data_IF_412456340135
#
_entry.id   IF_412456340135
#
_cell.length_a   1.000
_cell.length_b   1.000
_cell.length_c   1.000
_cell.angle_alpha   90.00
_cell.angle_beta   90.00
_cell.angle_gamma   90.00
#
_symmetry.space_group_name_H-M   'P 1'
#
loop_
_entity.id
_entity.type
_entity.pdbx_description
1 polymer ?
#
# COMPACT_ATOMS: atom_id res chain seq x y z
N UNK A 1 71.87 -63.49 -29.26
CA UNK A 1 71.99 -61.70 -29.44
C UNK A 1 70.78 -61.04 -29.42
N UNK A 2 69.98 -60.40 -28.42
CA UNK A 2 69.27 -59.29 -28.46
C UNK A 2 69.98 -58.04 -29.35
N UNK A 3 68.90 -57.08 -29.85
CA UNK A 3 67.59 -56.67 -29.85
C UNK A 3 67.08 -55.76 -30.71
N UNK A 4 65.99 -55.27 -31.30
CA UNK A 4 64.67 -55.04 -31.61
C UNK A 4 65.08 -52.98 -31.64
N UNK A 5 64.61 -52.79 -33.04
CA UNK A 5 64.41 -51.78 -33.42
C UNK A 5 63.79 -50.32 -32.64
N UNK A 6 63.99 -49.36 -33.21
CA UNK A 6 63.19 -48.02 -33.03
C UNK A 6 63.01 -47.44 -34.13
N UNK A 7 61.80 -46.99 -34.25
CA UNK A 7 61.38 -45.95 -35.30
C UNK A 7 61.64 -44.17 -35.49
N UNK A 8 62.25 -43.57 -35.57
CA UNK A 8 61.87 -41.99 -35.36
C UNK A 8 61.15 -41.55 -36.24
N UNK A 9 59.93 -41.11 -35.72
CA UNK A 9 58.45 -40.13 -36.67
C UNK A 9 59.19 -38.77 -36.74
N UNK A 10 58.84 -37.88 -37.56
CA UNK A 10 58.93 -36.93 -37.89
C UNK A 10 57.55 -36.23 -38.20
N UNK A 11 56.57 -35.71 -37.47
CA UNK A 11 55.36 -35.22 -37.74
C UNK A 11 55.54 -34.02 -37.63
N UNK A 12 54.89 -33.49 -39.03
CA UNK A 12 55.01 -32.11 -39.28
C UNK A 12 53.40 -31.34 -39.11
N UNK A 13 53.59 -30.20 -38.77
CA UNK A 13 52.93 -29.09 -37.83
C UNK A 13 51.51 -28.36 -38.44
N UNK A 14 50.85 -29.20 -39.10
CA UNK A 14 49.33 -28.81 -39.86
C UNK A 14 47.71 -29.75 -39.05
N UNK A 15 47.80 -29.38 -37.40
CA UNK A 15 46.77 -29.50 -37.00
C UNK A 15 46.56 -28.46 -35.85
N UNK A 16 46.58 -27.47 -35.51
CA UNK A 16 46.15 -26.69 -34.26
C UNK A 16 45.42 -25.20 -34.56
N UNK A 17 44.36 -25.33 -34.94
CA UNK A 17 43.76 -23.59 -34.83
C UNK A 17 41.86 -24.30 -35.10
N UNK A 18 41.41 -25.15 -34.75
CA UNK A 18 39.85 -25.38 -34.78
C UNK A 18 39.20 -25.89 -33.61
N UNK A 19 39.34 -25.23 -32.34
CA UNK A 19 38.93 -25.70 -31.08
C UNK A 19 38.87 -24.86 -30.36
N UNK A 20 38.52 -23.58 -30.34
CA UNK A 20 38.64 -22.59 -29.09
C UNK A 20 37.12 -21.79 -28.77
N UNK A 21 36.31 -21.69 -30.34
CA UNK A 21 35.23 -21.06 -29.85
C UNK A 21 33.91 -21.71 -29.45
N UNK A 22 33.41 -22.94 -29.73
CA UNK A 22 32.41 -23.70 -28.78
C UNK A 22 32.40 -23.73 -26.87
N UNK A 23 33.60 -23.21 -26.95
CA UNK A 23 33.71 -23.67 -25.20
C UNK A 23 32.85 -22.00 -24.63
N UNK A 24 33.55 -20.95 -25.35
CA UNK A 24 32.54 -19.75 -25.12
C UNK A 24 30.83 -19.50 -25.04
N UNK A 25 30.60 -20.29 -26.30
CA UNK A 25 29.28 -20.44 -26.15
C UNK A 25 28.58 -20.92 -25.56
N UNK A 26 29.09 -22.20 -24.78
CA UNK A 26 28.42 -23.08 -24.10
C UNK A 26 28.48 -22.72 -22.54
N UNK A 27 29.61 -22.11 -22.10
CA UNK A 27 29.97 -21.62 -21.18
C UNK A 27 28.89 -20.25 -20.68
N UNK A 28 28.68 -19.46 -21.91
CA UNK A 28 27.50 -18.11 -21.75
C UNK A 28 26.15 -18.91 -21.57
N UNK A 29 25.63 -20.02 -22.19
CA UNK A 29 24.64 -20.04 -22.03
C UNK A 29 24.36 -21.02 -20.90
N UNK A 30 25.43 -21.75 -20.42
CA UNK A 30 25.26 -22.28 -18.62
C UNK A 30 25.40 -21.29 -17.54
N UNK A 31 26.09 -20.21 -17.69
CA UNK A 31 25.61 -19.11 -16.84
C UNK A 31 24.56 -18.09 -17.12
N UNK A 32 23.57 -18.15 -18.19
CA UNK A 32 22.26 -17.70 -18.59
C UNK A 32 21.33 -18.22 -17.79
N UNK A 33 21.61 -19.73 -18.31
CA UNK A 33 20.48 -20.74 -17.80
C UNK A 33 20.66 -21.27 -16.06
N UNK A 34 22.22 -21.07 -15.40
CA UNK A 34 22.22 -20.76 -14.09
C UNK A 34 21.33 -19.76 -13.33
N UNK A 35 21.52 -18.04 -13.96
CA UNK A 35 21.09 -17.37 -13.67
C UNK A 35 19.34 -17.03 -13.68
N UNK A 36 18.59 -17.62 -14.61
CA UNK A 36 17.44 -18.09 -15.02
C UNK A 36 16.81 -18.85 -14.00
N UNK A 37 17.78 -19.72 -13.88
CA UNK A 37 17.36 -21.01 -12.74
C UNK A 37 17.10 -20.05 -11.12
N UNK A 38 18.17 -19.31 -11.00
CA UNK A 38 18.65 -19.02 -9.38
C UNK A 38 17.08 -17.77 -9.48
N UNK A 39 16.80 -17.15 -10.72
CA UNK A 39 15.30 -15.91 -10.48
C UNK A 39 14.13 -17.00 -10.38
N UNK A 40 14.16 -18.39 -10.79
CA UNK A 40 12.35 -19.22 -10.78
C UNK A 40 12.29 -19.73 -8.90
N UNK A 41 14.04 -19.98 -8.32
CA UNK A 41 13.40 -20.21 -7.32
C UNK A 41 13.37 -19.54 -6.28
N UNK A 42 13.54 -18.02 -6.01
CA UNK A 42 13.65 -17.45 -5.22
C UNK A 42 12.03 -16.97 -4.82
N UNK A 43 11.07 -17.75 -3.56
CA UNK A 43 9.98 -17.28 -3.44
C UNK A 43 9.89 -15.85 -2.65
N UNK A 44 9.25 -15.19 -3.44
CA UNK A 44 8.73 -13.59 -3.64
C UNK A 44 8.08 -14.01 -2.59
N UNK A 45 8.41 -13.63 -1.68
CA UNK A 45 8.24 -12.78 -0.11
C UNK A 45 6.97 -12.15 -0.07
N UNK A 46 5.92 -12.09 -0.62
CA UNK A 46 4.64 -10.92 -0.49
C UNK A 46 4.70 -10.59 0.75
N UNK A 47 5.16 -9.81 1.23
CA UNK A 47 5.27 -9.54 2.86
C UNK A 47 3.71 -9.66 3.33
N UNK A 48 3.15 -10.92 4.00
CA UNK A 48 1.99 -10.28 4.76
C UNK A 48 1.76 -9.63 5.81
N UNK A 49 1.27 -8.07 5.26
CA UNK A 49 0.39 -7.58 6.50
C UNK A 49 0.03 -8.37 8.01
N UNK A 50 0.55 -8.86 8.90
CA UNK A 50 0.13 -9.08 10.01
C UNK A 50 -0.97 -8.24 10.39
N UNK A 51 -2.32 -8.37 9.96
CA UNK A 51 -3.30 -7.08 11.06
C UNK A 51 -3.52 -7.90 12.18
N UNK A 52 -3.13 -6.77 13.00
CA UNK A 52 -3.38 -6.58 14.65
C UNK A 52 -5.28 -7.35 14.76
N UNK A 53 -5.04 -8.32 15.47
CA UNK A 53 -6.26 -9.30 15.45
C UNK A 53 -7.62 -7.78 16.36
N UNK A 54 -6.97 -7.39 17.23
CA UNK A 54 -7.47 -5.97 17.77
C UNK A 54 -8.52 -4.98 16.65
N UNK A 55 -7.11 -4.60 16.06
CA UNK A 55 -7.35 -3.41 14.64
C UNK A 55 -9.16 -4.53 13.86
N UNK A 56 -8.71 -5.56 13.60
CA UNK A 56 -9.49 -6.69 12.99
C UNK A 56 -11.02 -6.45 13.20
N UNK A 57 -11.09 -6.90 14.57
CA UNK A 57 -12.15 -6.73 15.54
C UNK A 57 -13.01 -5.69 15.33
N UNK A 58 -12.10 -4.30 15.74
CA UNK A 58 -12.82 -2.99 15.56
C UNK A 58 -13.67 -2.92 14.02
N UNK A 59 -12.38 -3.19 12.82
CA UNK A 59 -12.79 -2.92 11.85
C UNK A 59 -14.40 -3.64 11.50
N UNK A 60 -14.23 -4.75 11.81
CA UNK A 60 -15.24 -5.64 11.42
C UNK A 60 -16.69 -4.92 12.26
N UNK A 61 -16.60 -4.67 13.66
CA UNK A 61 -17.49 -4.16 14.41
C UNK A 61 -18.04 -2.27 13.22
N UNK A 62 -17.20 -1.91 12.83
CA UNK A 62 -17.09 -0.55 12.76
C UNK A 62 -18.27 -0.53 11.18
N UNK A 63 -17.68 -1.73 10.36
CA UNK A 63 -18.34 -2.23 9.18
C UNK A 63 -20.26 -1.95 9.10
N UNK A 64 -20.37 -3.22 10.18
CA UNK A 64 -21.58 -4.09 11.00
C UNK A 64 -22.66 -2.76 11.40
N UNK A 65 -21.47 -1.48 11.65
CA UNK A 65 -22.29 0.19 11.79
C UNK A 65 -22.67 1.11 10.78
N UNK A 66 -21.96 0.77 10.40
CA UNK A 66 -22.13 1.45 8.74
C UNK A 66 -23.14 1.34 7.75
N UNK A 67 -24.40 1.81 7.81
CA UNK A 67 -24.88 1.43 5.92
C UNK A 67 -24.56 2.32 5.01
N UNK A 68 -23.75 3.39 5.55
CA UNK A 68 -23.65 3.76 3.88
C UNK A 68 -22.70 3.15 2.73
N UNK A 69 -21.70 2.07 3.06
CA UNK A 69 -21.08 1.17 1.84
C UNK A 69 -21.80 0.52 1.30
N UNK A 70 -21.56 0.20 0.32
CA UNK A 70 -22.48 -0.66 -0.85
C UNK A 70 -22.34 -2.00 -0.68
N UNK A 71 -20.81 -2.46 -0.23
CA UNK A 71 -20.32 -3.60 0.18
C UNK A 71 -19.64 -3.98 1.17
N UNK A 72 -19.35 -4.91 1.78
CA UNK A 72 -18.39 -4.69 3.48
C UNK A 72 -17.01 -5.03 3.06
N UNK A 73 -16.68 -5.56 1.73
CA UNK A 73 -15.14 -6.19 1.64
C UNK A 73 -14.83 -4.30 0.85
N UNK A 74 -15.06 -3.26 -0.21
CA UNK A 74 -15.43 -1.94 -0.05
C UNK A 74 -15.18 -1.18 1.32
N UNK A 75 -15.87 -1.52 2.35
CA UNK A 75 -16.00 -1.00 3.58
C UNK A 75 -14.93 -1.28 3.69
N UNK A 76 -13.91 -2.17 4.17
CA UNK A 76 -13.31 -2.51 5.30
C UNK A 76 -11.65 -2.39 4.60
N UNK A 77 -11.63 -2.42 3.09
CA UNK A 77 -10.54 -1.62 2.76
C UNK A 77 -10.42 -0.34 2.74
N UNK A 78 -11.66 0.67 2.45
CA UNK A 78 -11.59 2.19 2.43
C UNK A 78 -11.05 2.42 3.97
N UNK A 79 -11.78 1.40 4.93
CA UNK A 79 -11.69 1.87 6.78
C UNK A 79 -10.11 1.56 7.41
N UNK A 80 -9.86 0.83 6.74
CA UNK A 80 -8.37 -0.04 7.10
C UNK A 80 -7.02 1.30 6.20
N UNK A 81 -7.47 1.46 4.72
CA UNK A 81 -6.32 2.45 4.25
C UNK A 81 -6.74 3.71 4.93
N UNK A 82 -7.81 4.48 4.99
CA UNK A 82 -7.84 5.51 5.60
C UNK A 82 -7.46 6.22 7.15
N UNK A 83 -7.97 4.70 8.10
CA UNK A 83 -7.80 4.50 9.02
C UNK A 83 -6.06 4.88 9.72
N UNK A 84 -5.34 3.45 8.53
CA UNK A 84 -4.05 4.08 8.40
C UNK A 84 -3.31 5.41 8.21
N UNK A 85 -3.65 5.81 7.42
CA UNK A 85 -2.86 7.51 7.24
C UNK A 85 -3.81 8.29 7.85
N UNK A 86 -4.74 8.05 8.67
CA UNK A 86 -4.94 9.06 9.55
C UNK A 86 -4.49 9.37 11.08
N UNK A 87 -3.96 8.06 11.18
CA UNK A 87 -2.89 7.80 12.31
C UNK A 87 -2.12 9.00 12.66
N UNK A 88 -1.53 9.33 12.17
CA UNK A 88 -0.81 10.33 12.48
C UNK A 88 -1.10 11.87 12.72
N UNK A 89 -2.83 12.42 12.74
CA UNK A 89 -3.87 12.82 13.08
C UNK A 89 -4.58 12.49 14.32
N UNK A 90 -5.05 11.46 14.32
CA UNK A 90 -5.80 11.09 15.27
C UNK A 90 -4.93 9.69 15.62
N UNK A 91 -4.73 9.65 17.32
CA UNK A 91 -4.17 8.05 17.48
C UNK A 91 -4.97 7.36 17.51
N UNK A 92 -6.22 7.85 18.76
CA UNK A 92 -7.05 6.42 18.68
C UNK A 92 -7.72 5.92 17.31
N UNK A 93 -7.78 4.98 17.42
CA UNK A 93 -8.11 4.37 16.30
C UNK A 93 -9.68 3.75 16.38
N UNK A 94 -10.40 4.37 17.65
CA UNK A 94 -11.92 3.68 17.77
C UNK A 94 -12.81 5.16 17.37
N UNK A 95 -11.77 6.13 17.92
CA UNK A 95 -12.41 8.14 17.57
C UNK A 95 -12.03 7.64 16.10
N UNK A 96 -10.85 7.35 14.87
CA UNK A 96 -10.91 7.48 13.70
C UNK A 96 -11.73 6.94 13.11
N UNK A 97 -12.17 5.32 13.34
CA UNK A 97 -13.07 4.64 12.85
C UNK A 97 -14.89 5.39 12.82
N UNK A 98 -14.70 5.78 14.29
CA UNK A 98 -16.08 7.04 14.08
C UNK A 98 -16.24 7.90 13.10
N UNK A 99 -15.16 8.58 13.08
CA UNK A 99 -14.92 9.73 12.44
C UNK A 99 -15.10 9.14 10.80
N UNK A 100 -14.28 8.62 10.30
CA UNK A 100 -14.21 8.05 9.13
C UNK A 100 -15.99 7.28 8.37
N UNK A 101 -16.57 7.00 9.81
CA UNK A 101 -17.63 6.61 9.02
C UNK A 101 -18.98 7.18 9.05
N UNK A 102 -18.50 8.65 9.37
CA UNK A 102 -19.27 10.00 9.86
C UNK A 102 -19.29 10.51 8.40
N UNK A 103 -17.52 10.67 8.41
CA UNK A 103 -17.33 11.35 7.22
C UNK A 103 -18.33 10.70 5.91
N UNK A 104 -17.60 9.33 5.86
CA UNK A 104 -17.88 8.50 4.63
C UNK A 104 -19.96 8.98 4.79
N UNK A 105 -20.69 8.59 5.47
CA UNK A 105 -21.87 8.65 5.44
C UNK A 105 -22.51 9.96 4.93
N UNK A 106 -21.93 11.10 5.62
CA UNK A 106 -22.30 12.30 4.88
C UNK A 106 -21.83 12.71 3.68
N UNK A 107 -20.51 12.13 3.43
CA UNK A 107 -20.06 12.68 1.89
C UNK A 107 -21.26 11.83 0.88
N UNK A 108 -21.52 10.72 1.17
CA UNK A 108 -22.84 9.77 0.55
C UNK A 108 -23.89 10.53 0.06
N UNK A 109 -24.82 11.23 1.25
CA UNK A 109 -25.94 11.93 1.38
C UNK A 109 -25.88 12.98 0.13
N UNK A 110 -24.94 13.96 0.24
CA UNK A 110 -24.91 14.62 -0.95
C UNK A 110 -23.91 14.09 -2.29
N UNK A 111 -24.01 13.12 -2.33
CA UNK A 111 -22.57 12.18 -3.51
C UNK A 111 -21.49 13.41 -3.81
N UNK A 112 -20.61 13.63 -2.65
CA UNK A 112 -19.32 13.95 -2.79
C UNK A 112 -18.18 12.56 -2.26
N UNK A 113 -17.47 12.68 -2.90
CA UNK A 113 -16.12 11.72 -2.81
C UNK A 113 -15.69 12.18 -1.29
N UNK A 114 -15.72 10.60 -0.18
CA UNK A 114 -15.39 11.04 0.95
C UNK A 114 -14.05 11.46 1.32
N UNK A 115 -12.92 11.43 0.43
CA UNK A 115 -11.88 11.84 0.78
C UNK A 115 -11.52 13.57 0.45
N UNK A 116 -12.43 13.70 -0.25
CA UNK A 116 -12.35 15.04 -0.44
C UNK A 116 -12.40 15.93 0.75
N UNK A 117 -13.47 15.43 1.97
CA UNK A 117 -14.17 15.87 2.91
C UNK A 117 -12.71 15.79 4.15
N UNK A 118 -12.40 14.41 3.69
CA UNK A 118 -11.24 14.03 4.71
C UNK A 118 -9.64 14.65 4.78
N UNK A 119 -9.88 15.38 3.25
CA UNK A 119 -8.63 16.49 2.50
C UNK A 119 -9.04 17.98 2.99
N UNK A 120 -10.17 18.27 2.90
CA UNK A 120 -10.73 19.54 3.76
C UNK A 120 -10.94 19.57 4.99
N UNK A 121 -11.13 18.59 6.11
CA UNK A 121 -10.88 18.84 7.76
C UNK A 121 -9.32 18.61 7.95
N UNK A 122 -8.52 17.75 7.13
CA UNK A 122 -7.34 18.15 7.32
C UNK A 122 -6.06 19.57 7.47
N UNK A 123 -6.75 20.16 6.08
CA UNK A 123 -6.62 21.49 5.90
C UNK A 123 -7.27 22.90 7.19
N UNK A 124 -8.71 22.56 6.99
CA UNK A 124 -8.98 23.56 7.73
C UNK A 124 -8.36 23.49 9.39
N UNK A 125 -8.62 22.33 9.90
CA UNK A 125 -8.57 22.08 11.33
C UNK A 125 -7.70 20.92 11.75
N UNK A 126 -6.89 20.39 10.99
CA UNK A 126 -6.31 19.13 11.21
C UNK A 126 -6.57 18.27 12.28
N UNK A 127 -7.77 17.57 11.63
CA UNK A 127 -8.66 17.06 12.33
C UNK A 127 -9.28 17.14 14.34
N UNK A 128 -8.76 18.59 14.49
CA UNK A 128 -9.54 19.31 16.02
C UNK A 128 -10.34 19.39 15.89
N UNK A 129 -11.68 18.54 16.87
CA UNK A 129 -13.16 19.11 16.70
C UNK A 129 -13.17 20.25 17.84
N UNK A 130 -12.53 21.51 18.45
CA UNK A 130 -12.25 21.97 18.97
C UNK A 130 -11.98 23.20 18.88
N UNK A 131 -11.30 23.18 17.32
CA UNK A 131 -10.84 24.31 16.47
C UNK A 131 -11.71 25.53 16.15
N UNK A 132 -10.75 26.75 16.88
CA UNK A 132 -11.74 28.46 16.92
C UNK A 132 -10.72 28.86 16.42
N UNK A 133 -11.20 29.59 14.84
CA UNK A 133 -10.83 30.65 14.47
C UNK A 133 -10.62 32.14 15.16
N UNK A 134 -9.81 33.34 14.69
CA UNK A 134 -9.79 34.38 14.91
C UNK A 134 -10.97 34.99 14.23
N UNK A 135 -11.70 34.57 13.55
CA UNK A 135 -13.03 35.59 13.50
C UNK A 135 -14.08 34.46 13.56
N UNK A 136 -14.10 33.26 14.47
CA UNK A 136 -15.08 32.80 15.04
C UNK A 136 -15.44 31.44 14.23
N UNK A 137 -14.95 31.27 13.21
CA UNK A 137 -15.02 29.47 12.48
C UNK A 137 -14.71 28.59 13.41
N UNK A 138 -15.66 27.71 13.23
CA UNK A 138 -15.80 26.54 14.93
C UNK A 138 -15.69 25.00 13.82
N UNK A 139 -14.86 24.30 14.83
CA UNK A 139 -14.67 22.64 14.34
C UNK A 139 -14.02 22.37 13.38
N UNK A 140 -14.07 20.87 13.05
CA UNK A 140 -13.32 20.45 12.24
C UNK A 140 -13.60 20.77 10.74
N UNK A 141 -14.37 21.30 10.46
CA UNK A 141 -14.64 21.84 9.16
C UNK A 141 -14.51 23.65 8.76
N UNK A 142 -14.16 24.25 10.24
CA UNK A 142 -14.23 25.59 10.36
C UNK A 142 -15.54 25.96 9.71
N UNK A 143 -16.74 25.49 10.39
CA UNK A 143 -18.04 26.38 10.01
C UNK A 143 -17.93 27.76 10.65
N UNK A 144 -18.94 28.72 9.62
CA UNK A 144 -19.08 29.90 10.07
C UNK A 144 -19.91 29.80 11.40
N UNK A 145 -20.51 30.32 12.33
CA UNK A 145 -21.60 30.20 13.13
C UNK A 145 -23.02 31.00 12.47
N UNK A 146 -22.70 32.22 11.71
CA UNK A 146 -23.86 32.15 10.57
C UNK A 146 -24.42 31.40 9.92
N UNK A 147 -23.95 30.06 9.50
CA UNK A 147 -24.58 29.41 8.96
C UNK A 147 -25.58 28.52 9.79
N UNK A 148 -25.28 28.47 11.17
CA UNK A 148 -26.78 27.79 11.78
C UNK A 148 -27.65 28.82 11.58
N UNK A 149 -27.89 29.93 11.79
CA UNK A 149 -29.12 30.80 11.37
C UNK A 149 -29.71 31.09 9.97
N UNK A 150 -29.07 30.55 9.06
CA UNK A 150 -29.33 30.71 7.83
C UNK A 150 -29.64 29.21 6.93
N UNK A 151 -28.85 28.04 7.12
CA UNK A 151 -29.19 26.86 7.04
C UNK A 151 -29.47 25.56 8.52
N UNK A 152 -28.92 25.77 9.55
CA UNK A 152 -29.12 24.80 10.73
C UNK A 152 -30.87 24.93 10.95
N UNK A 153 -30.11 24.10 12.36
CA UNK A 153 -31.93 24.42 12.97
C UNK A 153 -31.19 23.97 14.18
N UNK A 154 -32.96 24.39 15.04
CA UNK A 154 -32.42 25.02 16.00
C UNK A 154 -31.49 24.37 17.27
N UNK A 155 -31.36 23.17 17.02
CA UNK A 155 -30.04 22.70 17.89
C UNK A 155 -28.94 21.40 17.37
N UNK A 156 -29.12 22.18 16.09
CA UNK A 156 -27.65 21.97 16.01
C UNK A 156 -26.32 22.63 16.75
N UNK A 157 -25.40 21.92 16.71
CA UNK A 157 -23.93 22.01 17.31
C UNK A 157 -23.06 21.94 16.41
N UNK A 158 -21.90 23.13 16.55
CA UNK A 158 -20.75 23.16 15.69
C UNK A 158 -19.29 21.75 16.18
N UNK A 159 -19.97 21.21 17.21
CA UNK A 159 -18.54 20.72 18.35
C UNK A 159 -19.01 19.63 18.77
N UNK A 160 -20.13 19.04 18.10
CA UNK A 160 -20.48 17.28 18.69
C UNK A 160 -20.05 16.65 18.15
#
# INVERSE_FOLDING_TARGET
MHAKLRKYTKSSPYLRTCLRTHDFFYLRFFTLLCVLFLCLNNPCSAARADVDPELRKRLISAIEQSSSFDDRFHAEVWLLDMSTRLSIRVEDTQTRLRLLRSIHREARLVNLPPELIIALIDIESRFDRFAISRVGAQGLMQIMPFWLKEIGRKDDNLMD
#
